data_IF_105960734864
#
_entry.id   IF_105960734864
#
_cell.length_a   1.000
_cell.length_b   1.000
_cell.length_c   1.000
_cell.angle_alpha   90.00
_cell.angle_beta   90.00
_cell.angle_gamma   90.00
#
_symmetry.space_group_name_H-M   'P 1'
#
loop_
_entity.id
_entity.type
_entity.pdbx_description
1 polymer ?
#
# COMPACT_ATOMS: atom_id res chain seq x y z
N UNK A 1 -64.28 -2.46 -31.10
CA UNK A 1 -63.62 -2.80 -31.98
C UNK A 1 -62.49 -1.24 -31.25
N UNK A 2 -61.45 -1.44 -30.29
CA UNK A 2 -60.57 -1.90 -30.64
C UNK A 2 -59.16 -0.79 -31.88
N UNK A 3 -58.14 -0.66 -31.62
CA UNK A 3 -56.60 -1.02 -30.96
C UNK A 3 -56.67 0.17 -30.19
N UNK A 4 -55.99 0.32 -29.67
CA UNK A 4 -55.20 1.44 -29.17
C UNK A 4 -53.62 0.83 -30.16
N UNK A 5 -52.90 1.05 -30.05
CA UNK A 5 -51.07 1.65 -30.06
C UNK A 5 -50.86 2.32 -29.65
N UNK A 6 -49.88 1.94 -28.32
CA UNK A 6 -48.62 2.68 -27.36
C UNK A 6 -47.30 2.37 -28.23
N UNK A 7 -46.22 3.99 -28.64
CA UNK A 7 -45.53 3.31 -29.03
C UNK A 7 -44.35 4.36 -28.99
N UNK A 8 -43.96 3.60 -27.42
CA UNK A 8 -42.62 3.23 -26.09
C UNK A 8 -41.63 4.36 -26.78
N UNK A 9 -40.92 5.11 -25.71
CA UNK A 9 -39.89 5.72 -25.50
C UNK A 9 -38.75 4.65 -24.91
N UNK A 10 -37.71 5.31 -25.67
CA UNK A 10 -36.30 3.40 -25.64
C UNK A 10 -35.23 4.43 -26.20
N UNK A 11 -35.04 5.87 -26.13
CA UNK A 11 -33.83 6.30 -27.07
C UNK A 11 -33.16 6.58 -25.68
N UNK A 12 -32.34 5.44 -25.30
CA UNK A 12 -31.80 5.93 -24.01
C UNK A 12 -31.00 5.01 -23.09
N UNK A 13 -30.20 3.97 -24.37
CA UNK A 13 -28.55 3.55 -23.23
C UNK A 13 -27.91 2.94 -24.40
N UNK A 14 -27.74 2.72 -25.57
CA UNK A 14 -27.71 1.90 -26.94
C UNK A 14 -25.95 2.30 -27.10
N UNK A 15 -25.63 3.14 -26.22
CA UNK A 15 -23.73 3.80 -26.53
C UNK A 15 -22.60 3.09 -25.80
N UNK A 16 -23.11 2.07 -25.39
CA UNK A 16 -22.03 1.30 -24.12
C UNK A 16 -21.86 -0.05 -24.30
N UNK A 17 -22.57 -0.72 -25.28
CA UNK A 17 -23.06 -2.26 -25.33
C UNK A 17 -21.82 -3.02 -26.56
N UNK A 18 -20.30 -2.23 -27.15
CA UNK A 18 -19.54 -2.54 -27.74
C UNK A 18 -17.97 -2.67 -26.77
N UNK A 19 -18.29 -2.58 -26.09
CA UNK A 19 -16.55 -2.55 -25.49
C UNK A 19 -15.84 -3.39 -25.99
N UNK A 20 -14.97 -3.72 -27.35
CA UNK A 20 -14.61 -4.11 -27.82
C UNK A 20 -13.23 -4.92 -27.61
N UNK A 21 -13.83 -6.19 -28.05
CA UNK A 21 -13.13 -7.87 -27.16
C UNK A 21 -11.47 -7.76 -27.15
N UNK A 22 -10.85 -6.99 -27.88
CA UNK A 22 -9.93 -6.42 -27.94
C UNK A 22 -9.47 -5.55 -26.61
N UNK A 23 -9.90 -4.45 -26.00
CA UNK A 23 -9.53 -3.46 -25.42
C UNK A 23 -10.08 -4.38 -23.83
N UNK A 24 -10.81 -5.31 -23.45
CA UNK A 24 -11.35 -6.49 -22.61
C UNK A 24 -9.67 -7.10 -22.86
N UNK A 25 -8.87 -8.17 -23.98
CA UNK A 25 -7.89 -8.56 -23.29
C UNK A 25 -6.62 -7.79 -23.58
N UNK A 26 -6.63 -6.29 -24.07
CA UNK A 26 -5.69 -5.72 -23.21
C UNK A 26 -5.21 -5.37 -21.61
N UNK A 27 -6.50 -4.77 -21.22
CA UNK A 27 -6.69 -4.96 -19.67
C UNK A 27 -6.52 -6.34 -19.13
N UNK A 28 -7.17 -6.84 -19.26
CA UNK A 28 -6.65 -8.21 -18.70
C UNK A 28 -5.32 -8.73 -18.71
N UNK A 29 -4.33 -8.60 -19.87
CA UNK A 29 -2.89 -8.56 -20.23
C UNK A 29 -2.69 -7.68 -19.17
N UNK A 30 -2.42 -6.47 -18.91
CA UNK A 30 -2.41 -5.61 -18.24
C UNK A 30 -2.39 -5.85 -17.06
N UNK A 31 -3.64 -6.05 -16.56
CA UNK A 31 -3.67 -6.35 -14.92
C UNK A 31 -2.85 -7.74 -14.34
N UNK A 32 -3.28 -8.71 -15.25
CA UNK A 32 -1.69 -9.86 -15.04
C UNK A 32 -0.27 -9.47 -14.95
N UNK A 33 0.19 -8.62 -15.45
CA UNK A 33 1.30 -7.95 -15.90
C UNK A 33 1.36 -7.45 -14.47
N UNK A 34 0.63 -6.37 -14.04
CA UNK A 34 1.05 -5.47 -12.75
C UNK A 34 0.97 -6.47 -11.78
N UNK A 35 0.15 -7.15 -11.66
CA UNK A 35 -0.04 -8.33 -10.46
C UNK A 35 1.28 -9.13 -10.08
N UNK A 36 2.12 -9.59 -11.60
CA UNK A 36 2.98 -10.39 -11.58
C UNK A 36 4.33 -8.89 -11.12
N UNK A 37 4.46 -7.52 -11.61
CA UNK A 37 5.18 -7.20 -11.32
C UNK A 37 5.34 -6.63 -10.14
N UNK A 38 3.95 -6.58 -9.19
CA UNK A 38 3.99 -6.39 -7.56
C UNK A 38 4.51 -7.66 -6.59
N UNK A 39 4.12 -8.79 -7.37
CA UNK A 39 4.82 -9.88 -6.91
C UNK A 39 5.93 -9.93 -6.80
N UNK A 40 6.75 -9.72 -8.04
CA UNK A 40 8.37 -9.68 -7.89
C UNK A 40 8.73 -8.43 -7.30
N UNK A 41 8.27 -7.33 -7.34
CA UNK A 41 8.86 -6.31 -6.17
C UNK A 41 8.85 -6.71 -4.72
N UNK A 42 7.59 -7.57 -4.32
CA UNK A 42 8.03 -8.09 -3.06
C UNK A 42 8.99 -9.11 -2.76
N UNK A 43 9.03 -9.91 -4.03
CA UNK A 43 9.99 -10.93 -3.85
C UNK A 43 11.83 -10.20 -3.73
N UNK A 44 11.79 -9.26 -5.03
CA UNK A 44 13.27 -8.13 -4.90
C UNK A 44 13.17 -7.92 -3.03
N UNK A 45 12.27 -7.36 -2.65
CA UNK A 45 12.45 -6.67 -1.17
C UNK A 45 12.61 -7.23 -0.28
N UNK A 46 12.25 -8.45 -0.44
CA UNK A 46 12.62 -9.68 0.52
C UNK A 46 14.07 -9.90 0.35
N UNK A 47 14.61 -10.17 -0.96
CA UNK A 47 15.89 -10.38 -0.94
C UNK A 47 17.42 -9.75 -0.66
N UNK A 48 16.49 -8.21 -1.29
CA UNK A 48 17.48 -6.92 -0.60
C UNK A 48 17.64 -6.97 0.66
N UNK A 49 16.41 -7.03 1.71
CA UNK A 49 16.32 -7.07 3.01
C UNK A 49 17.35 -8.01 3.71
N UNK A 50 17.08 -9.37 3.08
CA UNK A 50 18.19 -10.59 3.49
C UNK A 50 19.84 -10.51 3.28
N UNK A 51 20.07 -9.68 2.41
CA UNK A 51 21.77 -9.43 1.97
C UNK A 51 22.11 -8.35 2.47
N UNK A 52 21.04 -6.88 3.12
CA UNK A 52 21.52 -5.94 3.98
C UNK A 52 22.32 -6.23 5.55
N UNK A 53 20.83 -7.61 5.55
CA UNK A 53 21.19 -8.44 7.38
C UNK A 53 22.93 -9.00 7.07
N UNK A 54 22.90 -9.82 6.06
CA UNK A 54 24.06 -10.47 6.16
C UNK A 54 24.46 -9.71 5.91
N UNK A 55 25.31 -8.77 5.21
CA UNK A 55 26.15 -7.55 4.97
C UNK A 55 26.38 -7.33 6.39
N UNK A 56 25.80 -6.62 6.89
CA UNK A 56 25.32 -5.62 8.90
C UNK A 56 25.94 -7.28 9.28
N UNK A 57 25.83 -8.14 9.06
CA UNK A 57 26.16 -9.20 10.37
C UNK A 57 27.53 -9.64 10.29
N UNK A 58 28.12 -9.50 8.86
CA UNK A 58 29.98 -9.60 8.45
C UNK A 58 30.33 -8.45 9.09
N UNK A 59 29.85 -6.93 9.11
CA UNK A 59 30.80 -6.07 9.53
C UNK A 59 30.54 -6.05 11.07
N UNK A 60 29.10 -6.86 12.02
CA UNK A 60 29.02 -6.68 13.20
C UNK A 60 30.33 -7.94 13.39
N UNK A 61 30.92 -8.74 12.92
CA UNK A 61 32.09 -9.57 13.21
C UNK A 61 33.29 -9.19 12.90
N UNK A 62 33.52 -8.64 12.04
CA UNK A 62 34.88 -8.59 11.28
C UNK A 62 35.44 -6.85 11.27
N UNK A 63 34.68 -6.00 11.84
CA UNK A 63 34.61 -4.51 11.69
C UNK A 63 34.12 -3.78 10.69
N UNK A 64 33.61 -2.45 10.90
CA UNK A 64 33.18 -1.32 9.96
C UNK A 64 34.20 -1.51 8.68
N UNK A 65 35.29 -1.47 8.94
CA UNK A 65 36.53 -1.21 7.91
C UNK A 65 36.51 -1.54 6.63
N UNK A 66 35.54 -3.40 6.59
CA UNK A 66 35.24 -4.03 5.35
C UNK A 66 34.41 -3.37 4.48
N UNK A 67 33.09 -2.64 4.82
CA UNK A 67 32.75 -1.64 4.37
C UNK A 67 32.73 -0.48 3.61
N UNK A 68 32.58 0.15 2.41
CA UNK A 68 32.83 1.21 1.74
C UNK A 68 32.12 2.13 2.05
N UNK A 69 31.79 3.46 1.73
CA UNK A 69 31.24 4.60 1.73
C UNK A 69 29.53 4.45 1.63
N UNK A 70 29.37 4.07 0.70
CA UNK A 70 28.76 3.42 -0.70
C UNK A 70 27.68 2.51 0.24
N UNK A 71 27.81 1.13 0.46
CA UNK A 71 27.64 -0.02 0.67
C UNK A 71 27.52 0.19 2.51
N UNK A 72 28.04 1.54 3.23
CA UNK A 72 27.12 1.63 4.37
C UNK A 72 25.88 2.18 4.38
N UNK A 73 25.55 3.46 3.07
CA UNK A 73 24.66 3.96 3.09
C UNK A 73 23.43 3.02 2.81
N UNK A 74 23.77 1.96 1.93
CA UNK A 74 22.73 0.81 1.91
C UNK A 74 22.57 0.29 2.58
N UNK A 75 23.31 -0.30 3.77
CA UNK A 75 22.82 -1.16 4.41
C UNK A 75 22.44 -0.62 5.65
N UNK A 76 22.26 0.87 5.46
CA UNK A 76 21.54 2.03 6.56
C UNK A 76 22.34 1.96 7.74
N UNK A 77 23.82 1.74 7.75
CA UNK A 77 24.59 1.90 9.02
C UNK A 77 25.78 2.97 8.55
N UNK A 78 26.05 3.82 7.78
CA UNK A 78 25.75 5.58 8.20
C UNK A 78 25.36 6.28 8.60
N UNK A 79 24.11 5.92 9.61
CA UNK A 79 22.90 6.40 10.47
C UNK A 79 24.06 6.71 11.76
N UNK A 80 25.12 6.10 11.96
CA UNK A 80 25.69 6.76 13.18
C UNK A 80 25.73 8.33 13.18
N UNK A 81 25.01 8.92 13.44
CA UNK A 81 24.52 10.95 13.46
C UNK A 81 23.53 10.70 12.58
N UNK A 82 23.04 10.28 11.81
CA UNK A 82 22.25 10.64 10.56
C UNK A 82 20.84 10.30 11.23
N UNK A 83 19.65 11.21 11.47
CA UNK A 83 18.23 10.47 11.81
C UNK A 83 18.30 10.04 11.00
N UNK A 84 17.02 9.13 10.54
CA UNK A 84 16.08 8.31 9.23
C UNK A 84 15.35 9.57 8.98
N UNK A 85 15.52 9.63 7.91
CA UNK A 85 15.36 10.73 6.48
C UNK A 85 13.30 10.73 7.15
N UNK A 86 12.49 11.32 6.72
CA UNK A 86 11.44 11.67 7.39
C UNK A 86 10.60 10.83 6.74
N UNK A 87 10.56 9.95 5.27
CA UNK A 87 9.80 8.89 4.55
C UNK A 87 10.05 7.75 5.75
N UNK A 88 11.40 7.34 6.22
CA UNK A 88 11.88 6.31 6.79
C UNK A 88 11.43 6.33 8.14
N UNK A 89 11.41 7.97 8.54
CA UNK A 89 10.70 7.48 10.17
C UNK A 89 8.57 7.07 9.42
N UNK A 90 8.07 7.54 9.28
CA UNK A 90 6.67 7.65 8.69
C UNK A 90 6.82 5.60 8.33
N UNK A 91 7.94 4.94 7.38
CA UNK A 91 7.72 3.42 7.54
C UNK A 91 7.67 2.76 8.77
N UNK A 92 8.74 3.45 9.53
CA UNK A 92 9.11 2.56 11.00
C UNK A 92 7.62 2.81 11.69
N UNK A 93 7.23 3.60 11.64
CA UNK A 93 6.09 3.77 12.76
C UNK A 93 4.87 3.17 12.07
N UNK A 94 4.68 2.62 11.02
CA UNK A 94 2.96 2.10 10.41
C UNK A 94 3.87 0.52 10.26
N UNK A 95 5.25 0.57 10.07
CA UNK A 95 5.41 -1.49 10.46
C UNK A 95 5.68 -1.93 11.88
N UNK A 96 5.72 -1.01 12.53
CA UNK A 96 5.53 -1.33 14.33
C UNK A 96 4.17 -1.10 15.17
N UNK A 97 2.97 -0.71 14.03
CA UNK A 97 1.98 -0.19 14.47
C UNK A 97 1.24 -1.82 13.75
N UNK A 98 0.40 -2.47 15.23
CA UNK A 98 -0.49 -3.35 15.15
C UNK A 98 -1.67 -2.90 14.72
N UNK A 99 -2.31 -1.84 14.32
CA UNK A 99 -3.43 -0.97 14.32
C UNK A 99 -3.07 0.19 13.91
N UNK A 100 -4.41 0.18 12.57
CA UNK A 100 -3.85 1.41 11.67
C UNK A 100 -3.71 2.99 12.03
N UNK A 101 -3.16 4.18 12.16
CA UNK A 101 -2.87 4.93 12.77
C UNK A 101 -3.20 6.16 11.77
N UNK A 102 -3.80 7.39 12.25
CA UNK A 102 -3.77 8.62 11.89
C UNK A 102 -2.90 9.61 11.84
N UNK A 103 -2.44 10.87 11.13
CA UNK A 103 -1.71 11.50 11.22
C UNK A 103 -1.08 11.64 12.14
N UNK A 104 -2.04 12.22 13.18
CA UNK A 104 -1.46 12.64 14.59
C UNK A 104 -0.86 11.60 15.21
N UNK A 105 -1.42 10.35 15.12
CA UNK A 105 -0.32 9.36 15.90
C UNK A 105 0.12 9.25 15.20
N UNK A 106 0.97 8.76 13.78
CA UNK A 106 2.02 9.16 13.23
C UNK A 106 2.97 10.09 13.31
N UNK A 107 2.55 11.45 14.05
CA UNK A 107 3.63 12.79 14.55
C UNK A 107 3.87 12.36 15.66
N UNK A 108 2.88 11.76 16.77
CA UNK A 108 3.06 11.94 18.08
C UNK A 108 4.34 10.46 18.23
N UNK A 109 4.20 9.70 17.61
CA UNK A 109 5.03 8.41 17.15
C UNK A 109 6.54 8.71 17.15
N UNK A 110 6.61 9.63 16.03
CA UNK A 110 8.10 10.16 15.74
C UNK A 110 8.31 11.09 16.55
N UNK A 111 7.62 11.74 17.32
CA UNK A 111 7.82 13.01 18.41
C UNK A 111 8.85 12.00 19.27
N UNK A 112 7.84 10.97 19.68
CA UNK A 112 8.69 10.02 20.80
C UNK A 112 9.74 9.83 20.78
N UNK A 113 9.92 9.03 19.60
CA UNK A 113 10.92 8.14 19.13
C UNK A 113 12.35 9.05 18.28
N UNK A 114 12.21 9.92 17.54
CA UNK A 114 12.74 10.25 16.52
C UNK A 114 12.31 11.88 16.37
N UNK A 115 12.44 12.79 17.48
CA UNK A 115 11.80 13.97 17.23
C UNK A 115 12.82 14.88 16.52
N UNK A 116 14.07 14.64 16.21
CA UNK A 116 14.52 15.79 15.23
C UNK A 116 14.16 15.50 13.74
N UNK A 117 13.49 14.45 13.09
CA UNK A 117 12.87 14.33 12.33
C UNK A 117 11.55 15.22 11.99
N UNK A 118 11.12 15.46 12.88
CA UNK A 118 9.95 16.75 12.63
C UNK A 118 10.15 17.96 12.84
N UNK A 119 11.32 18.58 13.27
CA UNK A 119 11.94 19.38 13.57
C UNK A 119 12.65 20.36 12.16
N UNK A 120 12.70 19.47 11.12
CA UNK A 120 12.74 19.69 9.78
C UNK A 120 12.12 20.34 8.83
N UNK A 121 10.93 20.01 9.46
CA UNK A 121 9.47 20.70 8.79
C UNK A 121 9.08 21.72 9.42
N UNK A 122 8.97 22.34 8.91
CA UNK A 122 7.79 23.58 9.07
C UNK A 122 5.85 23.16 9.57
N UNK A 123 5.79 22.53 8.93
CA UNK A 123 4.73 21.59 9.01
C UNK A 123 4.43 20.07 8.86
N UNK A 124 4.96 19.44 10.12
CA UNK A 124 5.00 18.00 9.76
C UNK A 124 3.43 17.21 9.85
N UNK A 125 2.19 17.57 10.44
CA UNK A 125 1.07 17.60 9.75
C UNK A 125 0.99 16.95 8.37
N UNK A 126 1.15 18.19 7.67
CA UNK A 126 1.03 18.31 5.96
C UNK A 126 2.11 17.22 5.24
N UNK A 127 3.19 17.55 6.22
CA UNK A 127 4.49 16.15 5.79
C UNK A 127 4.20 15.23 5.88
N UNK A 128 3.59 14.39 7.30
CA UNK A 128 3.01 13.31 6.95
C UNK A 128 2.37 12.82 6.44
N UNK A 129 1.31 13.30 5.82
CA UNK A 129 0.13 12.91 5.27
C UNK A 129 0.42 13.04 3.45
N UNK A 130 1.31 13.62 3.53
CA UNK A 130 2.01 13.76 1.97
C UNK A 130 2.62 12.15 1.89
N UNK A 131 3.79 11.94 2.75
CA UNK A 131 4.20 11.01 2.76
C UNK A 131 3.61 9.29 2.89
N UNK A 132 2.16 9.67 3.69
CA UNK A 132 1.24 8.69 4.04
C UNK A 132 0.80 7.97 2.86
N UNK A 133 0.58 9.36 1.76
CA UNK A 133 -0.18 9.33 0.81
C UNK A 133 0.88 8.76 -0.43
N UNK A 134 1.83 9.14 -0.56
CA UNK A 134 3.10 8.36 -1.40
C UNK A 134 3.24 6.80 -0.68
N UNK A 135 3.34 6.12 -0.08
CA UNK A 135 3.16 5.13 0.60
C UNK A 135 1.93 4.54 0.34
N UNK A 136 0.60 4.74 0.13
CA UNK A 136 -0.35 4.29 -0.38
C UNK A 136 -0.30 4.26 -2.12
N UNK A 137 0.36 5.22 -2.49
CA UNK A 137 0.99 5.17 -4.27
C UNK A 137 1.72 3.95 -4.61
N UNK A 138 2.85 3.82 -3.48
CA UNK A 138 3.95 2.78 -3.96
C UNK A 138 2.95 1.57 -3.26
N UNK A 139 1.78 1.11 -2.69
CA UNK A 139 0.88 -0.38 -2.13
C UNK A 139 2.05 -0.52 -1.12
N UNK A 140 2.62 0.68 -0.01
CA UNK A 140 3.17 0.02 1.11
C UNK A 140 2.67 0.19 2.34
N UNK A 141 1.57 0.91 2.40
CA UNK A 141 0.60 1.24 3.17
C UNK A 141 -1.02 0.92 2.66
N UNK A 142 -1.92 1.08 3.50
CA UNK A 142 -3.39 1.25 2.91
C UNK A 142 -4.03 2.27 3.78
N UNK A 143 -4.67 2.84 2.74
CA UNK A 143 -5.75 4.03 3.94
C UNK A 143 -6.82 3.18 3.94
N UNK A 144 -7.51 3.17 5.25
CA UNK A 144 -8.46 2.49 5.51
C UNK A 144 -9.23 3.32 7.12
N UNK A 145 -10.62 3.02 6.78
CA UNK A 145 -11.04 3.70 7.44
C UNK A 145 -11.67 3.39 8.46
N UNK A 146 -11.53 3.88 9.50
CA UNK A 146 -12.01 3.72 11.22
C UNK A 146 -13.16 3.32 11.71
N UNK A 147 -14.21 3.07 12.63
CA UNK A 147 -15.44 2.93 13.05
C UNK A 147 -15.71 3.96 13.33
N UNK A 148 -15.44 4.91 13.91
CA UNK A 148 -15.62 6.46 13.71
C UNK A 148 -15.40 7.25 12.42
N UNK A 149 -15.43 6.77 11.18
CA UNK A 149 -15.09 7.44 9.93
C UNK A 149 -14.13 8.50 9.40
N UNK A 150 -13.22 8.29 10.85
CA UNK A 150 -11.55 8.93 9.90
C UNK A 150 -10.82 8.32 9.35
N UNK A 151 -10.09 8.92 8.71
CA UNK A 151 -9.15 8.27 7.48
C UNK A 151 -7.56 7.42 8.42
N UNK A 152 -7.49 6.29 8.58
CA UNK A 152 -5.87 6.34 8.92
C UNK A 152 -5.18 5.25 7.98
N UNK A 153 -4.09 4.98 8.46
CA UNK A 153 -3.04 4.46 7.35
C UNK A 153 -2.21 3.25 8.25
N UNK A 154 -2.11 1.79 7.60
CA UNK A 154 -1.52 0.67 8.22
C UNK A 154 -0.74 0.03 7.12
N UNK A 155 -0.08 -0.28 7.93
CA UNK A 155 1.34 -0.48 6.83
C UNK A 155 0.91 -2.33 5.69
N UNK A 156 1.08 -2.65 4.60
CA UNK A 156 0.72 -4.03 4.44
C UNK A 156 2.06 -4.62 4.22
N UNK A 157 1.31 -6.01 5.36
CA UNK A 157 2.26 -7.00 5.35
C UNK A 157 1.55 -7.91 4.83
N UNK A 158 1.82 -8.19 3.70
CA UNK A 158 1.67 -9.02 2.74
C UNK A 158 -0.05 -8.74 2.09
N UNK A 159 0.01 -8.95 0.92
CA UNK A 159 -1.67 -9.25 0.86
C UNK A 159 -3.10 -9.81 1.39
N UNK A 160 -3.39 -9.30 2.35
CA UNK A 160 -4.76 -10.46 2.54
C UNK A 160 -5.57 -10.53 0.89
N UNK A 161 -5.33 -11.42 0.53
CA UNK A 161 -6.31 -11.66 -0.74
C UNK A 161 -7.44 -11.65 -0.11
N UNK A 162 -8.47 -10.46 0.05
CA UNK A 162 -9.91 -10.32 0.38
C UNK A 162 -10.81 -11.77 -0.99
N UNK A 163 -10.92 -12.66 -0.51
CA UNK A 163 -11.47 -13.81 -0.96
C UNK A 163 -13.68 -13.05 -1.23
N UNK A 164 -13.56 -12.52 -2.13
CA UNK A 164 -15.01 -11.73 -1.91
C UNK A 164 -15.61 -13.19 -2.93
N UNK A 165 -16.34 -14.42 -1.88
CA UNK A 165 -17.14 -15.32 -1.97
C UNK A 165 -18.25 -15.16 -2.00
N UNK A 166 -18.80 -15.01 -3.43
CA UNK A 166 -20.59 -14.73 -3.37
C UNK A 166 -21.27 -15.91 -3.22
N UNK A 167 -22.00 -15.32 -1.61
CA UNK A 167 -22.89 -16.22 -1.17
C UNK A 167 -24.23 -15.39 -1.86
N UNK A 168 -24.79 -16.27 -2.55
CA UNK A 168 -26.40 -16.73 -2.60
C UNK A 168 -26.99 -17.72 -3.77
N UNK A 169 -26.46 -18.59 -3.84
CA UNK A 169 -27.41 -19.75 -4.49
C UNK A 169 -27.83 -21.01 -3.81
N UNK A 170 -29.06 -21.10 -3.90
CA UNK A 170 -29.97 -22.59 -2.96
C UNK A 170 -30.40 -22.16 -2.01
N UNK A 171 -31.43 -21.68 -1.85
CA UNK A 171 -33.26 -22.41 -1.48
C UNK A 171 -34.24 -22.40 -1.98
N UNK A 172 -33.70 -23.85 -2.82
CA UNK A 172 -34.95 -23.99 -3.24
C UNK A 172 -35.01 -25.91 -2.66
N UNK A 173 -36.16 -26.18 -2.02
CA UNK A 173 -36.58 -27.63 -1.46
C UNK A 173 -36.63 -27.96 -0.17
N UNK A 174 -37.63 -27.48 0.96
CA UNK A 174 -38.59 -28.52 1.49
C UNK A 174 -39.28 -27.53 2.45
N UNK A 175 -40.59 -27.49 1.79
CA UNK A 175 -41.44 -28.04 3.22
C UNK A 175 -42.71 -27.86 2.62
N UNK A 176 -44.03 -28.87 2.32
CA UNK A 176 -45.03 -29.21 2.21
C UNK A 176 -46.04 -28.80 1.20
#
# INVERSE_FOLDING_TARGET
>A
MQEEHNGNNGVGNSLLRNSDPHVHEVVKTAHEELRQLMKQRADIMKRIGTLKQTISGLANLFGDEILDDDLMELVDRKTVGRQPGFTKACRLVLMESDAPLSVREVCDRIQQRMPAVLLRHKDPLASVTTVLNRLVEYGEAQSVSRPNGRRAWRWVSEPEIVSEHPQAHAMLDSQI
#
